data_IF_594115242451
#
_entry.id   IF_594115242451
#
_cell.length_a   1.000
_cell.length_b   1.000
_cell.length_c   1.000
_cell.angle_alpha   90.00
_cell.angle_beta   90.00
_cell.angle_gamma   90.00
#
_symmetry.space_group_name_H-M   'P 1'
#
loop_
_entity.id
_entity.type
_entity.pdbx_description
1 polymer ?
#
# COMPACT_ATOMS: atom_id res chain seq x y z
N UNK A 1 -81.26 5.00 56.34
CA UNK A 1 -79.82 5.16 55.83
C UNK A 1 -79.71 6.63 55.13
N UNK A 2 -79.10 7.13 56.18
CA UNK A 2 -78.77 9.08 55.87
C UNK A 2 -77.99 9.28 55.13
N UNK A 3 -77.19 10.47 54.33
CA UNK A 3 -78.07 11.79 53.91
C UNK A 3 -76.65 12.45 53.92
N UNK A 4 -77.28 13.74 52.48
CA UNK A 4 -76.65 14.58 51.73
C UNK A 4 -75.52 14.78 52.85
N UNK A 5 -74.72 15.69 52.49
CA UNK A 5 -74.01 17.26 52.41
C UNK A 5 -72.70 16.99 52.38
N UNK A 6 -72.73 18.97 51.68
CA UNK A 6 -71.69 19.76 50.88
C UNK A 6 -70.39 20.05 51.48
N UNK A 7 -70.15 20.26 50.72
CA UNK A 7 -68.84 21.19 50.77
C UNK A 7 -68.10 22.44 51.75
N UNK A 8 -67.31 22.47 51.91
CA UNK A 8 -66.48 24.16 52.11
C UNK A 8 -65.78 24.12 54.11
N UNK A 9 -64.83 24.62 54.15
CA UNK A 9 -63.68 25.88 54.06
C UNK A 9 -62.42 25.59 54.72
N UNK A 10 -61.30 26.01 54.17
CA UNK A 10 -60.10 26.65 54.50
C UNK A 10 -59.06 26.06 55.38
N UNK A 11 -57.65 25.80 55.92
CA UNK A 11 -56.83 27.49 54.93
C UNK A 11 -55.37 27.16 54.80
N UNK A 12 -54.92 27.11 54.20
CA UNK A 12 -53.41 28.00 54.17
C UNK A 12 -52.67 26.85 54.85
N UNK A 13 -51.35 26.38 54.68
CA UNK A 13 -50.04 26.30 54.72
C UNK A 13 -49.39 26.73 53.41
N UNK A 14 -49.02 27.73 53.13
CA UNK A 14 -47.62 28.47 52.11
C UNK A 14 -46.14 28.00 52.28
N UNK A 15 -45.58 27.14 52.22
CA UNK A 15 -44.25 27.47 52.23
C UNK A 15 -43.44 27.40 51.36
N UNK A 16 -42.79 28.33 51.14
CA UNK A 16 -42.41 29.54 49.84
C UNK A 16 -40.69 29.22 50.27
N UNK A 17 -40.65 27.45 49.12
CA UNK A 17 -39.06 26.77 49.06
C UNK A 17 -38.33 28.20 47.60
N UNK A 18 -37.30 29.02 48.19
CA UNK A 18 -36.68 29.82 47.20
C UNK A 18 -36.06 29.35 46.28
N UNK A 19 -36.20 29.33 45.08
CA UNK A 19 -35.55 29.14 44.35
C UNK A 19 -34.06 29.44 43.85
N UNK A 20 -32.90 29.22 44.71
CA UNK A 20 -31.43 29.67 44.27
C UNK A 20 -31.25 29.74 42.99
N UNK A 21 -31.26 30.96 41.76
CA UNK A 21 -30.57 30.41 40.69
C UNK A 21 -29.02 30.47 40.59
N UNK A 22 -28.55 29.26 41.04
CA UNK A 22 -27.11 29.33 40.78
C UNK A 22 -27.18 29.68 39.15
N UNK A 23 -26.43 31.03 38.99
CA UNK A 23 -25.78 30.95 37.46
C UNK A 23 -24.52 30.54 37.49
N UNK A 24 -24.98 29.26 37.30
CA UNK A 24 -23.32 28.46 36.88
C UNK A 24 -23.20 29.25 35.69
N UNK A 25 -22.40 29.86 35.62
CA UNK A 25 -20.83 30.51 34.74
C UNK A 25 -20.22 28.93 34.54
N UNK A 26 -20.66 28.01 33.15
CA UNK A 26 -19.94 26.81 32.91
C UNK A 26 -19.24 27.92 32.27
N UNK A 27 -18.11 28.03 32.70
CA UNK A 27 -16.68 28.34 31.66
C UNK A 27 -16.88 26.98 30.36
N UNK A 28 -17.31 27.86 29.46
CA UNK A 28 -17.48 27.05 27.88
C UNK A 28 -15.43 26.42 27.94
N UNK A 29 -16.01 24.88 28.04
CA UNK A 29 -14.76 24.19 28.16
C UNK A 29 -14.04 24.65 26.77
N UNK A 30 -12.45 24.75 26.54
CA UNK A 30 -11.87 25.83 25.35
C UNK A 30 -11.73 24.60 24.36
N UNK A 31 -11.74 23.48 24.89
CA UNK A 31 -11.75 22.30 23.48
C UNK A 31 -13.10 22.02 22.97
N UNK A 32 -13.82 22.32 23.73
CA UNK A 32 -15.41 22.55 22.63
C UNK A 32 -15.58 23.51 21.83
N UNK A 33 -14.98 24.44 21.99
CA UNK A 33 -15.00 25.82 21.58
C UNK A 33 -14.39 25.53 19.77
N UNK A 34 -13.72 24.57 19.68
CA UNK A 34 -12.97 24.47 18.69
C UNK A 34 -13.85 24.33 17.46
N UNK A 35 -13.08 24.52 16.55
CA UNK A 35 -14.06 24.31 15.16
C UNK A 35 -14.20 22.72 14.90
N UNK A 36 -15.23 22.09 14.09
CA UNK A 36 -15.23 21.19 13.70
C UNK A 36 -13.91 20.15 13.13
N UNK A 37 -13.18 21.08 12.09
CA UNK A 37 -12.44 20.72 11.42
C UNK A 37 -10.70 20.94 12.30
N UNK A 38 -10.84 20.90 13.33
CA UNK A 38 -9.95 21.36 14.32
C UNK A 38 -10.01 20.33 14.89
N UNK A 39 -11.16 19.61 15.86
CA UNK A 39 -11.62 18.81 16.27
C UNK A 39 -11.16 17.53 15.41
N UNK A 40 -11.58 17.14 14.41
CA UNK A 40 -11.37 16.08 13.55
C UNK A 40 -10.32 15.91 13.83
N UNK A 41 -9.26 16.82 13.33
CA UNK A 41 -7.61 16.68 12.98
C UNK A 41 -7.35 16.31 14.44
N UNK A 42 -7.59 16.77 15.55
CA UNK A 42 -7.32 16.30 16.84
C UNK A 42 -7.70 14.60 16.50
N UNK A 43 -9.09 14.53 16.66
CA UNK A 43 -8.93 13.08 16.47
C UNK A 43 -8.83 12.10 15.47
N UNK A 44 -7.98 12.35 14.53
CA UNK A 44 -7.07 11.71 13.15
C UNK A 44 -6.09 11.01 13.68
N UNK A 45 -5.25 11.89 15.23
CA UNK A 45 -4.06 11.19 15.77
C UNK A 45 -4.66 9.86 16.53
N UNK A 46 -6.20 9.65 16.83
CA UNK A 46 -6.45 8.46 17.52
C UNK A 46 -6.82 7.44 16.78
N UNK A 47 -7.44 6.16 17.47
CA UNK A 47 -7.90 4.96 16.44
C UNK A 47 -9.28 5.29 16.11
N UNK A 48 -10.27 4.81 15.75
CA UNK A 48 -11.18 5.10 15.15
C UNK A 48 -12.59 4.63 16.46
N UNK A 49 -12.42 3.88 17.46
CA UNK A 49 -12.89 3.33 18.68
C UNK A 49 -12.76 4.45 19.66
N UNK A 50 -11.37 4.74 19.94
CA UNK A 50 -10.88 5.99 20.66
C UNK A 50 -11.67 7.33 20.57
N UNK A 51 -11.80 7.71 19.33
CA UNK A 51 -12.34 8.67 18.64
C UNK A 51 -13.95 8.67 18.92
N UNK A 52 -14.62 8.28 18.45
CA UNK A 52 -16.09 7.49 18.57
C UNK A 52 -16.43 7.44 19.95
N UNK A 53 -15.27 7.00 21.24
CA UNK A 53 -15.31 7.24 22.72
C UNK A 53 -15.53 8.90 23.04
N UNK A 54 -14.92 9.46 22.31
CA UNK A 54 -14.81 11.38 22.54
C UNK A 54 -16.32 11.67 22.32
N UNK A 55 -17.57 10.84 21.88
CA UNK A 55 -18.62 11.64 21.87
C UNK A 55 -19.26 11.53 23.05
N UNK A 56 -18.71 10.97 24.03
CA UNK A 56 -19.58 10.98 25.67
C UNK A 56 -19.03 12.31 26.29
N UNK A 57 -17.99 12.93 25.75
CA UNK A 57 -17.21 14.15 26.46
C UNK A 57 -18.19 15.43 26.86
N UNK A 58 -19.33 15.77 25.21
CA UNK A 58 -19.88 16.51 25.25
C UNK A 58 -20.69 16.76 24.26
N UNK A 59 -21.80 17.61 24.11
CA UNK A 59 -22.59 17.26 23.14
C UNK A 59 -21.39 18.31 21.37
N UNK A 60 -20.67 18.76 22.28
CA UNK A 60 -20.33 19.36 21.11
C UNK A 60 -18.90 18.21 20.05
N UNK A 61 -18.30 17.13 21.28
CA UNK A 61 -17.59 15.98 20.57
C UNK A 61 -18.12 14.79 20.27
N UNK A 62 -20.04 15.02 20.26
CA UNK A 62 -20.97 13.80 20.34
C UNK A 62 -20.07 13.59 18.79
N UNK A 63 -20.51 14.44 17.59
CA UNK A 63 -19.95 14.22 15.97
C UNK A 63 -18.94 14.46 15.21
N UNK A 64 -18.01 14.67 16.31
CA UNK A 64 -16.89 15.25 15.99
C UNK A 64 -15.86 14.91 15.24
N UNK A 65 -16.22 13.42 15.70
CA UNK A 65 -15.22 12.15 14.68
C UNK A 65 -15.73 11.96 13.70
N UNK A 66 -16.85 12.32 13.19
CA UNK A 66 -17.51 12.67 11.58
C UNK A 66 -16.98 13.50 10.52
N UNK A 67 -15.79 14.27 10.85
CA UNK A 67 -15.34 15.01 10.36
C UNK A 67 -13.92 15.44 10.28
N UNK A 68 -13.30 13.52 10.69
CA UNK A 68 -12.17 13.24 10.66
C UNK A 68 -11.69 12.70 9.03
N UNK A 69 -10.19 14.00 8.88
CA UNK A 69 -9.90 13.63 7.44
C UNK A 69 -9.38 11.78 7.38
N UNK A 70 -8.70 11.42 7.89
CA UNK A 70 -7.97 10.01 8.09
C UNK A 70 -8.93 8.88 9.17
N UNK A 71 -9.28 8.17 8.00
CA UNK A 71 -10.17 6.68 9.11
C UNK A 71 -8.93 5.35 8.71
N UNK A 72 -9.06 5.17 10.13
CA UNK A 72 -8.26 4.54 10.27
C UNK A 72 -8.88 3.05 10.79
N UNK A 73 -9.36 1.36 10.71
CA UNK A 73 -10.36 0.32 10.91
C UNK A 73 -9.15 -1.04 11.10
N UNK A 74 -9.27 -1.25 12.14
CA UNK A 74 -8.79 -2.55 12.45
C UNK A 74 -9.31 -3.48 13.16
N UNK A 75 -9.70 -4.55 12.66
CA UNK A 75 -10.21 -5.65 13.48
C UNK A 75 -10.13 -5.82 15.02
N UNK A 76 -8.78 -5.86 15.15
CA UNK A 76 -7.91 -6.09 16.42
C UNK A 76 -8.95 -7.50 17.01
N UNK A 77 -9.09 -6.87 18.34
CA UNK A 77 -10.05 -7.45 19.19
C UNK A 77 -11.37 -7.66 19.34
N UNK A 78 -11.96 -7.19 18.17
CA UNK A 78 -13.39 -6.50 18.06
C UNK A 78 -14.14 -7.91 17.37
N UNK A 79 -15.26 -8.72 17.57
CA UNK A 79 -15.95 -9.69 17.10
C UNK A 79 -16.27 -9.65 15.87
N UNK A 80 -16.55 -10.34 15.02
CA UNK A 80 -16.45 -9.98 13.68
C UNK A 80 -17.74 -9.17 13.08
N UNK A 81 -18.88 -9.22 13.72
CA UNK A 81 -20.26 -8.48 13.92
C UNK A 81 -20.09 -7.33 14.19
N UNK A 82 -19.28 -6.84 15.70
CA UNK A 82 -19.14 -5.62 15.72
C UNK A 82 -18.40 -4.67 15.30
N UNK A 83 -16.91 -4.87 14.75
CA UNK A 83 -16.17 -4.78 13.60
C UNK A 83 -17.32 -4.21 12.32
N UNK A 84 -17.89 -5.11 11.88
CA UNK A 84 -18.53 -4.91 10.66
C UNK A 84 -19.57 -3.50 10.63
N UNK A 85 -20.28 -3.53 11.99
CA UNK A 85 -21.49 -2.41 12.80
C UNK A 85 -20.67 -1.35 12.92
N UNK A 86 -19.14 -1.23 13.14
CA UNK A 86 -18.05 -0.10 13.12
C UNK A 86 -17.57 0.60 11.68
N UNK A 87 -17.36 -0.51 11.20
CA UNK A 87 -17.29 0.21 9.74
C UNK A 87 -18.44 0.62 8.78
N UNK A 88 -19.52 -0.37 8.73
CA UNK A 88 -20.90 0.30 8.20
C UNK A 88 -21.25 1.71 9.23
N UNK A 89 -21.20 2.06 10.55
CA UNK A 89 -21.23 3.28 10.92
C UNK A 89 -20.47 4.33 10.64
N UNK A 90 -19.32 4.08 10.66
CA UNK A 90 -18.33 5.26 10.33
C UNK A 90 -18.13 5.34 8.77
N UNK A 91 -18.44 4.64 7.75
CA UNK A 91 -18.67 4.81 6.64
C UNK A 91 -20.17 6.01 6.01
N UNK A 92 -20.76 5.19 6.83
CA UNK A 92 -22.12 5.83 6.56
C UNK A 92 -22.13 7.27 7.14
N UNK A 93 -22.21 7.84 8.22
CA UNK A 93 -22.57 8.67 9.14
C UNK A 93 -20.91 9.60 9.04
N UNK A 94 -19.88 9.20 8.34
CA UNK A 94 -18.72 10.29 8.22
C UNK A 94 -19.36 11.54 7.38
N UNK A 95 -19.22 12.84 7.22
CA UNK A 95 -19.58 13.96 7.28
C UNK A 95 -18.58 14.67 5.90
N UNK A 96 -17.32 14.64 6.91
CA UNK A 96 -16.56 15.22 6.42
C UNK A 96 -15.75 14.22 5.40
N UNK A 97 -14.35 15.00 4.71
CA UNK A 97 -13.34 14.78 3.65
C UNK A 97 -12.92 14.14 3.80
N UNK A 98 -13.16 12.32 3.48
CA UNK A 98 -12.01 11.53 3.90
C UNK A 98 -10.55 11.65 2.85
N UNK A 99 -9.26 12.00 3.68
CA UNK A 99 -8.33 12.39 2.76
C UNK A 99 -7.58 10.80 2.47
N UNK A 100 -7.15 10.58 3.60
CA UNK A 100 -7.37 8.71 3.83
C UNK A 100 -8.07 7.79 4.49
N UNK A 101 -8.18 6.70 3.62
CA UNK A 101 -8.98 5.55 4.30
C UNK A 101 -7.27 4.55 4.26
N UNK A 102 -7.95 3.87 5.64
CA UNK A 102 -6.87 2.71 5.68
C UNK A 102 -7.53 1.75 6.76
N UNK A 103 -7.86 0.34 6.08
CA UNK A 103 -8.35 -0.64 6.21
C UNK A 103 -7.39 -1.78 6.48
N UNK A 104 -7.08 -2.23 7.49
CA UNK A 104 -6.60 -3.88 7.43
C UNK A 104 -6.93 -5.27 8.91
N UNK A 105 -7.45 -5.79 8.04
CA UNK A 105 -8.31 -6.96 8.81
C UNK A 105 -7.45 -8.29 8.73
N UNK A 106 -7.63 -8.79 9.86
CA UNK A 106 -7.06 -10.50 10.01
C UNK A 106 -7.86 -11.23 10.06
N UNK A 107 -9.33 -11.20 10.20
CA UNK A 107 -10.39 -12.29 9.60
C UNK A 107 -11.46 -11.82 8.22
N UNK A 108 -12.28 -12.82 8.07
CA UNK A 108 -13.04 -12.63 6.54
C UNK A 108 -13.60 -11.91 6.62
N UNK A 109 -13.90 -10.86 5.83
CA UNK A 109 -14.81 -9.91 5.29
C UNK A 109 -15.36 -9.76 3.87
N UNK A 110 -15.24 -11.04 3.34
CA UNK A 110 -15.35 -11.10 1.77
C UNK A 110 -16.64 -10.11 1.22
N UNK A 111 -17.77 -10.62 1.95
CA UNK A 111 -19.21 -9.96 1.38
C UNK A 111 -19.69 -8.68 1.91
N UNK A 112 -18.47 -8.22 3.01
CA UNK A 112 -19.18 -6.74 3.55
C UNK A 112 -17.41 -5.83 2.44
N UNK A 113 -16.67 -6.61 1.95
CA UNK A 113 -15.69 -5.55 1.49
C UNK A 113 -16.37 -4.73 0.31
N UNK A 114 -17.26 -5.74 -0.46
CA UNK A 114 -17.82 -4.84 -1.73
C UNK A 114 -18.29 -3.54 -1.10
N UNK A 115 -19.54 -3.73 -0.54
CA UNK A 115 -19.69 -2.57 0.36
C UNK A 115 -19.93 -1.59 0.41
N UNK A 116 -18.58 -2.09 1.29
CA UNK A 116 -17.52 -0.90 2.00
C UNK A 116 -17.05 -0.20 1.25
N UNK A 117 -16.47 -0.73 -0.37
CA UNK A 117 -15.53 -0.24 -0.79
C UNK A 117 -16.86 0.48 -1.64
N UNK A 118 -18.00 -0.20 -2.19
CA UNK A 118 -18.83 0.86 -2.90
C UNK A 118 -19.25 1.99 -1.82
N UNK A 119 -19.47 2.15 -0.66
CA UNK A 119 -19.28 3.63 0.14
C UNK A 119 -18.80 4.22 0.42
N UNK A 120 -17.38 3.65 -0.08
CA UNK A 120 -15.66 4.51 0.18
C UNK A 120 -15.63 5.41 -1.57
N UNK A 121 -16.41 4.71 -1.95
CA UNK A 121 -16.17 4.84 -3.78
C UNK A 121 -16.91 6.42 -3.70
N UNK A 122 -18.00 6.37 -2.98
CA UNK A 122 -18.88 7.48 -3.45
C UNK A 122 -18.12 9.18 -2.36
N UNK A 123 -17.24 8.79 -1.48
CA UNK A 123 -16.19 9.64 -0.82
C UNK A 123 -14.54 10.14 -1.92
N UNK A 124 -14.59 8.90 -2.47
CA UNK A 124 -13.36 9.36 -3.05
C UNK A 124 -12.21 9.84 -2.54
N UNK A 125 -11.85 9.20 -1.92
CA UNK A 125 -10.18 9.51 -1.01
C UNK A 125 -9.09 9.64 -1.50
N UNK A 126 -8.27 10.84 -1.32
CA UNK A 126 -6.65 10.82 -1.77
C UNK A 126 -5.80 9.44 -1.63
N UNK A 127 -6.24 8.73 -0.13
CA UNK A 127 -5.14 7.97 -0.32
C UNK A 127 -5.84 6.29 0.16
N UNK A 128 -5.59 5.16 -0.35
CA UNK A 128 -6.38 3.93 0.01
C UNK A 128 -5.27 3.44 0.48
N UNK A 129 -5.36 2.75 1.60
CA UNK A 129 -4.53 1.72 2.09
C UNK A 129 -5.45 0.64 2.64
N UNK A 130 -5.69 -1.24 1.64
CA UNK A 130 -6.61 -2.17 2.16
C UNK A 130 -5.31 -3.52 2.07
N UNK A 131 -5.62 -3.71 3.44
CA UNK A 131 -4.90 -4.96 4.05
C UNK A 131 -5.81 -6.07 4.15
N UNK A 132 -5.99 -7.46 3.75
CA UNK A 132 -6.65 -8.34 4.10
C UNK A 132 -5.75 -9.65 4.43
N UNK A 133 -5.42 -9.67 5.50
CA UNK A 133 -4.83 -10.83 6.13
C UNK A 133 -5.15 -12.12 6.43
N UNK A 134 -6.58 -12.44 5.75
CA UNK A 134 -7.07 -13.91 5.88
C UNK A 134 -7.66 -14.39 4.47
N UNK A 135 -7.87 -15.19 4.29
CA UNK A 135 -8.55 -16.30 3.60
C UNK A 135 -7.83 -16.31 2.36
N UNK A 136 -8.42 -16.70 0.67
CA UNK A 136 -7.92 -16.85 -0.69
C UNK A 136 -8.13 -15.96 -0.97
N UNK A 137 -7.28 -15.02 -1.97
CA UNK A 137 -7.46 -14.38 -2.74
C UNK A 137 -9.22 -13.08 -3.07
N UNK A 138 -9.28 -11.98 -1.89
CA UNK A 138 -10.31 -10.92 -1.99
C UNK A 138 -10.21 -10.77 -3.33
N UNK A 139 -11.14 -10.90 -4.69
CA UNK A 139 -11.39 -10.03 -5.65
C UNK A 139 -12.20 -8.56 -5.37
N UNK A 140 -10.91 -7.64 -5.80
CA UNK A 140 -10.88 -6.51 -5.80
C UNK A 140 -12.50 -5.71 -6.62
N UNK A 141 -13.71 -5.16 -5.57
CA UNK A 141 -14.89 -4.50 -6.57
C UNK A 141 -14.14 -3.34 -7.35
N UNK A 142 -15.12 -3.42 -8.65
CA UNK A 142 -15.34 -2.50 -9.84
C UNK A 142 -15.09 -0.98 -9.47
N UNK A 143 -15.71 -0.58 -8.38
CA UNK A 143 -16.09 0.91 -7.52
C UNK A 143 -14.91 1.07 -6.98
N UNK A 144 -13.83 0.70 -7.01
CA UNK A 144 -12.68 1.25 -6.31
C UNK A 144 -11.81 1.64 -7.47
N UNK A 145 -12.26 1.14 -9.03
CA UNK A 145 -11.18 1.67 -9.66
C UNK A 145 -12.15 2.83 -10.75
N UNK A 146 -13.21 3.22 -10.17
CA UNK A 146 -13.52 4.37 -10.61
C UNK A 146 -13.62 5.92 -9.43
N UNK A 147 -13.15 5.58 -8.47
CA UNK A 147 -12.46 6.70 -7.49
C UNK A 147 -11.16 7.95 -8.25
N UNK A 148 -11.80 8.38 -8.95
CA UNK A 148 -10.87 9.83 -9.75
C UNK A 148 -10.15 10.57 -8.71
N UNK A 149 -9.93 10.95 -7.40
CA UNK A 149 -9.54 11.78 -6.88
C UNK A 149 -7.74 10.62 -6.15
N UNK A 150 -7.32 9.16 -6.51
CA UNK A 150 -6.99 8.47 -5.99
C UNK A 150 -5.35 8.88 -6.65
N UNK A 151 -4.64 9.33 -5.11
CA UNK A 151 -2.85 9.48 -4.82
C UNK A 151 -2.45 8.56 -4.99
N UNK A 152 -2.71 7.77 -3.91
CA UNK A 152 -2.03 6.79 -3.33
C UNK A 152 -2.54 5.68 -2.97
N UNK A 153 -2.71 4.42 -3.51
CA UNK A 153 -3.12 2.93 -3.31
C UNK A 153 -2.27 1.94 -3.15
N UNK A 154 -2.49 1.75 -2.17
CA UNK A 154 -1.72 0.18 -1.56
C UNK A 154 -2.56 -1.08 -1.66
N UNK A 155 -2.28 -1.98 -1.84
CA UNK A 155 -3.85 -3.08 -1.81
C UNK A 155 -2.60 -4.27 -1.22
N UNK A 156 -3.02 -5.09 -0.76
CA UNK A 156 -2.43 -6.53 -0.14
C UNK A 156 -3.57 -7.17 0.03
N UNK A 157 -2.79 -8.31 -0.54
CA UNK A 157 -3.39 -9.98 -0.53
C UNK A 157 -4.76 -10.30 -1.36
N UNK A 158 -5.03 -9.57 -2.36
CA UNK A 158 -6.10 -9.43 -3.19
C UNK A 158 -5.89 -10.19 -4.62
N UNK A 159 -6.87 -10.35 -5.56
CA UNK A 159 -7.18 -10.21 -6.46
C UNK A 159 -7.63 -9.66 -7.53
N UNK A 160 -6.71 -9.06 -8.14
CA UNK A 160 -6.98 -7.23 -9.41
C UNK A 160 -7.56 -7.95 -10.85
N UNK A 161 -8.82 -7.68 -10.54
CA UNK A 161 -9.66 -7.56 -12.79
C UNK A 161 -9.89 -6.46 -12.99
N UNK A 162 -9.60 -5.71 -13.87
CA UNK A 162 -9.66 -4.29 -14.42
C UNK A 162 -11.54 -4.37 -14.97
N UNK A 163 -12.23 -3.57 -14.86
CA UNK A 163 -12.86 -3.39 -15.54
C UNK A 163 -13.21 -2.90 -16.97
N UNK A 164 -14.08 -3.39 -17.42
CA UNK A 164 -13.54 -3.21 -19.51
C UNK A 164 -13.97 -1.29 -19.70
N UNK A 165 -14.55 -0.62 -18.55
CA UNK A 165 -14.57 0.51 -18.78
C UNK A 165 -13.59 1.52 -17.81
N UNK A 166 -12.66 0.90 -17.23
CA UNK A 166 -11.61 1.57 -16.83
C UNK A 166 -10.71 2.57 -17.25
N UNK A 167 -10.80 3.58 -17.11
CA UNK A 167 -10.13 5.15 -17.34
C UNK A 167 -8.83 5.25 -16.85
N UNK A 168 -8.80 4.60 -16.12
CA UNK A 168 -7.42 5.16 -15.70
C UNK A 168 -7.30 5.74 -14.36
N UNK A 169 -6.26 5.62 -13.39
CA UNK A 169 -6.40 7.12 -12.36
C UNK A 169 -5.27 8.05 -12.78
N UNK A 170 -6.14 9.17 -12.80
CA UNK A 170 -5.16 10.16 -13.22
C UNK A 170 -4.63 10.79 -12.62
N UNK A 171 -4.33 10.79 -11.23
CA UNK A 171 -4.21 11.19 -10.46
C UNK A 171 -3.25 10.52 -9.40
N UNK A 172 -3.00 9.59 -9.86
CA UNK A 172 -2.02 8.35 -9.00
C UNK A 172 -0.72 8.21 -9.26
N UNK A 173 0.13 8.75 -8.20
CA UNK A 173 1.21 9.02 -7.99
C UNK A 173 1.84 7.35 -7.26
N UNK A 174 1.89 7.32 -6.56
CA UNK A 174 1.65 5.88 -5.94
C UNK A 174 1.00 4.67 -5.84
N UNK A 175 1.14 3.65 -6.43
CA UNK A 175 0.77 2.41 -6.22
C UNK A 175 2.15 0.85 -6.15
N UNK A 176 0.61 0.29 -5.06
CA UNK A 176 1.75 -0.46 -4.27
C UNK A 176 1.26 -1.61 -4.19
N UNK A 177 1.35 -2.89 -4.84
CA UNK A 177 0.37 -4.10 -4.73
C UNK A 177 1.36 -5.19 -4.55
N UNK A 178 0.88 -6.24 -3.22
CA UNK A 178 1.57 -6.91 -2.32
C UNK A 178 0.48 -7.99 -2.06
N UNK A 179 1.48 -9.26 -2.19
CA UNK A 179 0.35 -10.67 -2.02
C UNK A 179 -1.02 -10.78 -2.73
N UNK A 180 -0.45 -10.34 -4.33
CA UNK A 180 -1.51 -10.67 -5.43
C UNK A 180 -1.80 -11.65 -6.45
N UNK A 181 -2.74 -11.69 -7.24
CA UNK A 181 -2.92 -12.29 -8.60
C UNK A 181 -3.82 -11.50 -9.47
N UNK A 182 -3.11 -11.75 -10.64
CA UNK A 182 -3.71 -10.65 -11.61
C UNK A 182 -3.02 -11.58 -12.91
N UNK A 183 -4.23 -10.98 -14.00
CA UNK A 183 -3.54 -11.24 -15.28
C UNK A 183 -2.57 -9.85 -15.83
N UNK A 184 -1.84 -10.17 -17.14
CA UNK A 184 -0.68 -9.37 -17.73
C UNK A 184 -1.36 -8.36 -18.02
N UNK A 185 -2.55 -8.78 -18.70
CA UNK A 185 -3.59 -7.62 -19.44
C UNK A 185 -4.17 -6.43 -18.32
N UNK A 186 -5.12 -7.07 -17.11
CA UNK A 186 -5.01 -6.34 -15.88
C UNK A 186 -4.01 -5.22 -15.78
N UNK A 187 -2.70 -6.17 -15.17
CA UNK A 187 -1.63 -5.02 -14.39
C UNK A 187 -0.72 -3.79 -15.58
N UNK A 188 -1.30 -4.12 -16.59
CA UNK A 188 -0.76 -3.51 -17.71
C UNK A 188 -1.05 -2.82 -18.12
N UNK A 189 -2.61 -2.28 -18.39
CA UNK A 189 -3.66 -1.67 -18.28
C UNK A 189 -3.51 -0.90 -17.15
N UNK A 190 -3.63 -1.48 -15.66
CA UNK A 190 -3.91 -0.23 -14.95
C UNK A 190 -2.67 1.00 -14.85
N UNK A 191 -1.19 -0.11 -14.96
CA UNK A 191 -0.44 0.95 -14.61
C UNK A 191 -0.17 1.67 -15.82
N UNK A 192 -0.28 1.57 -17.59
CA UNK A 192 -0.39 2.37 -18.30
C UNK A 192 -1.58 3.10 -18.17
N UNK A 193 -2.70 2.94 -17.82
CA UNK A 193 -3.91 4.23 -17.88
C UNK A 193 -3.63 5.21 -16.78
N UNK A 194 -2.28 4.89 -15.25
CA UNK A 194 -1.73 5.89 -14.67
C UNK A 194 -0.97 6.93 -14.76
N UNK A 195 -1.00 7.63 -15.68
CA UNK A 195 -0.02 8.78 -16.29
C UNK A 195 0.63 9.54 -15.68
N UNK A 196 -0.03 9.89 -14.39
CA UNK A 196 1.63 10.44 -13.37
C UNK A 196 1.79 9.58 -12.33
N UNK A 197 1.86 8.41 -12.75
CA UNK A 197 2.61 7.38 -11.88
C UNK A 197 4.23 7.44 -11.32
N UNK A 198 4.28 7.78 -10.12
CA UNK A 198 6.28 7.91 -9.83
C UNK A 198 7.03 6.76 -9.32
N UNK A 199 5.73 6.20 -8.43
CA UNK A 199 6.14 4.42 -7.55
C UNK A 199 5.39 3.98 -7.84
N UNK A 200 5.77 2.58 -8.40
CA UNK A 200 5.46 1.29 -8.33
C UNK A 200 5.93 0.12 -7.60
N UNK A 201 5.38 -0.38 -7.12
CA UNK A 201 5.49 -1.35 -6.55
C UNK A 201 4.65 -2.80 -6.31
N UNK A 202 5.38 -3.64 -6.93
CA UNK A 202 5.05 -4.92 -7.24
C UNK A 202 5.60 -5.72 -6.69
N UNK A 203 4.86 -6.62 -5.36
CA UNK A 203 5.67 -7.33 -4.27
C UNK A 203 4.76 -9.01 -4.29
N UNK A 204 4.91 -9.86 -4.24
CA UNK A 204 4.77 -11.39 -4.38
C UNK A 204 3.26 -11.62 -4.65
N UNK A 205 3.61 -11.90 -6.25
CA UNK A 205 2.43 -12.16 -7.01
C UNK A 205 2.53 -13.09 -8.13
N UNK A 206 1.04 -13.54 -8.34
CA UNK A 206 1.01 -14.46 -9.20
C UNK A 206 0.05 -14.52 -10.18
N UNK A 207 0.27 -15.62 -11.87
CA UNK A 207 -0.47 -15.14 -12.93
C UNK A 207 0.04 -14.17 -13.57
N UNK A 208 1.54 -13.75 -13.19
CA UNK A 208 2.35 -12.97 -14.07
C UNK A 208 3.13 -13.57 -14.77
N UNK A 209 2.80 -13.08 -16.14
CA UNK A 209 4.21 -14.14 -17.21
C UNK A 209 4.71 -13.27 -17.22
N UNK A 210 4.72 -11.83 -18.38
CA UNK A 210 5.12 -10.91 -19.07
C UNK A 210 4.62 -9.77 -18.00
N UNK A 211 5.94 -9.14 -17.51
CA UNK A 211 5.46 -7.29 -17.07
C UNK A 211 6.14 -6.62 -18.05
N UNK A 212 4.80 -5.55 -18.43
CA UNK A 212 4.80 -4.93 -18.92
C UNK A 212 4.42 -3.82 -18.47
N UNK A 213 5.39 -2.42 -18.14
CA UNK A 213 5.35 -1.61 -17.39
C UNK A 213 5.61 -0.27 -18.09
N UNK A 214 4.76 -0.01 -18.55
CA UNK A 214 4.38 1.63 -19.83
C UNK A 214 4.09 2.76 -18.64
N UNK A 215 5.45 3.36 -17.76
CA UNK A 215 4.74 4.24 -17.03
C UNK A 215 5.94 5.37 -17.36
N UNK A 216 5.86 6.70 -17.99
CA UNK A 216 6.37 7.67 -18.57
C UNK A 216 7.11 8.37 -17.12
N UNK A 217 6.81 8.75 -16.23
CA UNK A 217 6.70 9.41 -15.01
C UNK A 217 7.38 8.43 -13.75
N UNK A 218 7.23 7.52 -14.44
CA UNK A 218 8.11 6.11 -13.13
C UNK A 218 9.52 6.94 -12.71
N UNK A 219 9.54 6.99 -11.34
CA UNK A 219 11.08 7.23 -10.61
C UNK A 219 11.61 6.17 -10.13
N UNK A 220 10.41 5.10 -9.10
CA UNK A 220 10.85 4.27 -8.46
C UNK A 220 10.38 2.72 -9.16
N UNK A 221 10.83 2.11 -9.18
CA UNK A 221 10.37 0.69 -9.44
C UNK A 221 11.01 -0.33 -8.09
N UNK A 222 10.03 -0.91 -7.61
CA UNK A 222 10.49 -2.17 -6.96
C UNK A 222 9.55 -3.45 -7.28
N UNK A 223 10.05 -4.37 -8.05
CA UNK A 223 9.11 -6.46 -8.45
C UNK A 223 10.00 -7.05 -7.64
N UNK A 224 9.19 -7.53 -6.89
CA UNK A 224 9.55 -9.06 -6.01
C UNK A 224 8.57 -10.33 -6.70
N UNK A 225 8.68 -11.04 -7.10
CA UNK A 225 7.78 -12.06 -7.88
C UNK A 225 8.26 -12.97 -8.54
N UNK A 226 7.44 -13.89 -9.30
CA UNK A 226 7.50 -14.76 -9.96
C UNK A 226 6.75 -14.14 -11.58
N UNK A 227 8.08 -14.07 -11.84
CA UNK A 227 7.52 -13.13 -13.85
C UNK A 227 8.76 -14.36 -14.48
N UNK A 228 8.17 -14.64 -15.99
CA UNK A 228 8.96 -15.17 -17.02
C UNK A 228 10.02 -13.92 -17.91
N UNK A 229 9.14 -12.68 -18.10
CA UNK A 229 9.83 -11.82 -18.40
C UNK A 229 9.56 -10.14 -17.99
N UNK A 230 10.41 -9.39 -18.62
CA UNK A 230 9.93 -8.01 -18.01
C UNK A 230 9.83 -6.83 -19.03
N UNK A 231 9.01 -5.87 -19.36
CA UNK A 231 9.02 -5.31 -20.90
C UNK A 231 8.66 -3.79 -20.12
N UNK A 232 10.52 -2.87 -19.64
CA UNK A 232 10.18 -2.17 -19.06
C UNK A 232 9.97 -0.44 -20.03
N UNK A 233 9.29 0.20 -20.13
CA UNK A 233 9.32 1.50 -20.70
C UNK A 233 9.13 2.57 -19.56
N UNK A 234 10.34 3.03 -19.15
CA UNK A 234 10.06 4.00 -17.79
C UNK A 234 11.15 5.26 -18.14
N UNK A 235 11.45 5.87 -18.76
CA UNK A 235 12.61 6.76 -19.55
C UNK A 235 13.46 7.74 -18.17
N UNK A 236 11.92 8.02 -17.30
CA UNK A 236 12.71 8.78 -16.40
C UNK A 236 13.06 7.87 -14.80
N UNK A 237 12.75 6.48 -15.13
CA UNK A 237 13.32 5.64 -13.87
C UNK A 237 14.56 5.62 -13.07
N UNK A 238 14.70 6.51 -12.02
CA UNK A 238 15.61 6.67 -11.52
C UNK A 238 16.17 5.16 -10.19
N UNK A 239 15.34 4.82 -10.09
CA UNK A 239 16.05 3.58 -8.74
C UNK A 239 14.57 2.51 -9.43
N UNK A 240 15.08 1.15 -9.84
CA UNK A 240 15.13 0.02 -10.03
C UNK A 240 15.31 -1.35 -8.64
N UNK A 241 14.85 -1.79 -7.79
CA UNK A 241 14.61 -3.35 -7.62
C UNK A 241 14.25 -4.63 -8.13
N UNK A 242 14.54 -5.34 -8.54
CA UNK A 242 14.27 -6.52 -9.36
C UNK A 242 14.80 -7.72 -8.48
N UNK A 243 13.64 -8.54 -8.38
CA UNK A 243 14.44 -9.42 -7.42
C UNK A 243 12.89 -11.16 -7.82
N UNK A 244 13.27 -11.99 -8.14
CA UNK A 244 12.55 -13.15 -8.46
C UNK A 244 12.44 -13.91 -7.02
N UNK A 245 10.65 -14.31 -6.60
CA UNK A 245 10.88 -15.07 -5.21
C UNK A 245 11.27 -16.67 -5.84
N UNK A 246 12.17 -17.31 -4.31
CA UNK A 246 12.19 -18.44 -4.68
C UNK A 246 11.23 -19.78 -4.63
N UNK A 247 9.99 -19.11 -4.26
CA UNK A 247 8.68 -20.08 -4.68
C UNK A 247 8.24 -19.86 -5.83
N UNK A 248 9.15 -19.43 -6.68
CA UNK A 248 8.51 -19.05 -8.20
C UNK A 248 8.98 -20.50 -8.61
N UNK A 249 9.06 -21.59 -8.42
CA UNK A 249 9.64 -23.07 -8.29
C UNK A 249 8.89 -23.88 -9.90
N UNK A 250 8.05 -23.46 -10.28
CA UNK A 250 6.40 -24.06 -11.06
C UNK A 250 6.61 -23.49 -12.44
N UNK A 251 7.55 -22.54 -12.79
CA UNK A 251 7.76 -22.12 -14.12
C UNK A 251 8.88 -22.20 -14.79
N UNK A 252 9.87 -23.04 -14.32
CA UNK A 252 11.00 -23.10 -14.64
C UNK A 252 11.49 -24.80 -15.13
N UNK A 253 9.70 -25.47 -15.44
CA UNK A 253 10.30 -26.75 -16.38
C UNK A 253 9.90 -26.70 -17.83
N UNK A 254 9.59 -25.71 -18.74
CA UNK A 254 9.52 -25.36 -19.78
C UNK A 254 10.70 -24.62 -20.68
N UNK A 255 11.69 -25.46 -21.68
CA UNK A 255 12.54 -25.04 -22.12
C UNK A 255 11.28 -24.17 -23.47
N UNK A 256 11.02 -22.65 -23.20
CA UNK A 256 10.75 -22.27 -24.68
C UNK A 256 12.24 -22.06 -24.92
N UNK A 257 13.14 -22.80 -26.20
CA UNK A 257 13.80 -22.16 -27.06
C UNK A 257 13.33 -21.68 -27.76
N UNK A 258 13.61 -20.04 -27.97
CA UNK A 258 14.13 -19.53 -29.06
C UNK A 258 14.26 -17.57 -28.78
N UNK A 259 13.76 -17.07 -28.25
CA UNK A 259 13.73 -15.82 -28.03
C UNK A 259 14.22 -15.03 -26.78
N UNK A 260 14.53 -15.68 -25.64
CA UNK A 260 14.96 -15.38 -24.42
C UNK A 260 16.20 -14.53 -24.25
N UNK A 261 16.64 -14.40 -25.66
CA UNK A 261 17.83 -13.21 -25.57
C UNK A 261 17.47 -12.10 -26.20
N UNK A 262 16.40 -12.44 -26.72
CA UNK A 262 15.53 -10.85 -27.29
C UNK A 262 15.33 -10.08 -26.26
N UNK A 263 14.37 -10.87 -25.41
CA UNK A 263 13.93 -9.84 -24.37
C UNK A 263 14.74 -9.68 -22.76
N UNK A 264 15.57 -10.27 -22.63
CA UNK A 264 16.83 -9.43 -21.83
C UNK A 264 17.26 -8.16 -22.01
N UNK A 265 17.75 -8.36 -23.60
CA UNK A 265 18.00 -7.50 -24.39
C UNK A 265 17.36 -5.86 -24.42
N UNK A 266 16.22 -5.86 -24.43
CA UNK A 266 14.91 -5.31 -24.44
C UNK A 266 14.92 -4.22 -23.40
N UNK A 267 14.26 -5.50 -21.89
CA UNK A 267 14.08 -4.76 -20.65
C UNK A 267 15.65 -4.51 -20.02
N UNK A 268 17.08 -4.48 -20.48
CA UNK A 268 17.93 -3.77 -20.22
C UNK A 268 18.49 -2.91 -20.92
N UNK A 269 18.37 -2.35 -22.10
CA UNK A 269 18.36 -1.55 -22.93
C UNK A 269 17.31 -0.09 -22.20
N UNK A 270 16.04 -1.03 -21.53
CA UNK A 270 15.67 0.21 -21.00
C UNK A 270 16.00 0.82 -20.10
N UNK A 271 16.84 0.04 -19.06
CA UNK A 271 17.68 0.25 -18.07
C UNK A 271 19.02 1.45 -18.51
N UNK A 272 19.68 1.87 -19.73
CA UNK A 272 20.50 2.56 -19.82
C UNK A 272 21.02 3.91 -19.12
N UNK A 273 19.79 4.46 -18.39
CA UNK A 273 19.41 5.95 -17.88
C UNK A 273 19.53 5.82 -16.56
N UNK A 274 19.02 4.94 -15.34
CA UNK A 274 18.67 4.52 -14.13
C UNK A 274 20.39 5.13 -13.26
N UNK A 275 20.15 5.62 -11.83
CA UNK A 275 21.17 6.17 -11.16
C UNK A 275 21.21 4.88 -10.28
N UNK A 276 20.49 4.02 -9.83
CA UNK A 276 20.64 2.50 -9.08
C UNK A 276 19.66 1.82 -9.27
N UNK A 277 20.39 0.46 -9.17
CA UNK A 277 20.34 -0.58 -9.79
C UNK A 277 20.41 -1.83 -8.42
N UNK A 278 19.15 -2.60 -7.95
CA UNK A 278 19.24 -3.21 -6.91
C UNK A 278 18.76 -4.66 -7.60
N UNK A 279 19.81 -5.94 -7.95
CA UNK A 279 18.89 -6.82 -8.13
C UNK A 279 19.77 -7.48 -7.50
N UNK A 280 18.74 -9.02 -7.35
CA UNK A 280 18.34 -9.80 -5.88
C UNK A 280 18.11 -11.44 -6.76
N UNK A 281 18.92 -12.44 -6.02
CA UNK A 281 18.82 -13.64 -5.68
C UNK A 281 18.66 -14.32 -7.53
N UNK A 282 17.73 -14.96 -7.69
CA UNK A 282 17.47 -16.00 -9.20
C UNK A 282 17.35 -14.64 -10.42
N UNK A 283 17.19 -13.83 -10.07
CA UNK A 283 17.14 -12.49 -11.13
C UNK A 283 18.52 -13.04 -11.61
N UNK A 284 19.90 -12.83 -11.33
CA UNK A 284 20.93 -13.09 -11.55
C UNK A 284 21.39 -14.18 -12.27
N UNK A 285 20.48 -15.40 -12.22
CA UNK A 285 20.42 -16.95 -12.56
C UNK A 285 20.00 -16.20 -14.12
N UNK A 286 18.64 -15.65 -14.46
CA UNK A 286 17.77 -15.31 -15.71
C UNK A 286 18.51 -14.25 -16.57
N UNK A 287 19.22 -13.35 -15.68
CA UNK A 287 20.25 -12.33 -16.42
C UNK A 287 21.55 -13.24 -16.80
N UNK A 288 22.10 -14.15 -16.32
CA UNK A 288 23.39 -15.20 -16.79
C UNK A 288 23.10 -16.16 -17.87
N UNK A 289 21.82 -16.29 -17.95
CA UNK A 289 20.88 -17.31 -19.00
C UNK A 289 20.68 -16.33 -20.91
N UNK A 290 21.00 -15.92 -19.96
CA UNK A 290 20.61 -13.93 -21.30
C UNK A 290 22.08 -13.45 -21.23
N UNK A 291 23.51 -13.42 -20.96
CA UNK A 291 24.29 -12.36 -20.84
C UNK A 291 25.27 -13.21 -20.92
N UNK A 292 25.54 -14.74 -20.94
CA UNK A 292 26.26 -15.59 -21.57
C UNK A 292 26.35 -16.16 -22.97
N UNK A 293 25.52 -15.34 -24.04
CA UNK A 293 25.24 -15.42 -24.90
C UNK A 293 25.85 -14.03 -26.06
N UNK A 294 25.84 -13.53 -24.85
CA UNK A 294 25.78 -11.64 -25.88
C UNK A 294 26.75 -11.12 -24.90
N UNK A 295 27.51 -10.06 -25.37
CA UNK A 295 27.97 -8.84 -25.03
C UNK A 295 27.37 -8.09 -24.05
N UNK A 296 26.88 -7.29 -22.85
CA UNK A 296 26.10 -7.06 -22.48
C UNK A 296 25.76 -5.80 -23.26
N UNK A 297 24.07 -5.14 -23.45
CA UNK A 297 23.88 -5.01 -24.74
C UNK A 297 23.76 -3.44 -24.39
N UNK A 298 23.72 -3.06 -23.07
CA UNK A 298 23.74 -1.66 -22.10
C UNK A 298 24.70 -1.59 -21.62
N UNK A 299 25.11 -0.24 -21.98
CA UNK A 299 26.04 0.78 -21.39
C UNK A 299 25.25 1.40 -20.32
N UNK A 300 25.14 1.39 -18.77
CA UNK A 300 24.82 2.08 -17.98
C UNK A 300 25.46 3.25 -18.12
N UNK A 301 25.41 4.56 -18.44
CA UNK A 301 25.92 6.05 -18.49
C UNK A 301 25.94 6.78 -17.28
N UNK A 302 24.28 6.38 -16.75
CA UNK A 302 24.07 7.42 -15.31
C UNK A 302 24.35 6.01 -13.94
N UNK A 303 24.39 5.12 -14.10
CA UNK A 303 24.33 3.94 -12.92
C UNK A 303 25.65 4.40 -11.82
N UNK A 304 25.05 5.03 -10.69
CA UNK A 304 26.17 5.19 -9.57
C UNK A 304 25.75 4.25 -8.32
N UNK A 305 24.92 3.54 -8.34
CA UNK A 305 24.59 2.48 -7.41
C UNK A 305 24.19 1.45 -7.96
N UNK A 306 24.98 0.10 -7.19
CA UNK A 306 24.39 -0.81 -7.79
C UNK A 306 24.66 -1.96 -5.99
N UNK A 307 23.00 -2.54 -5.95
CA UNK A 307 23.13 -3.41 -5.30
C UNK A 307 23.21 -4.53 -5.63
N UNK A 308 23.88 -5.83 -5.06
CA UNK A 308 23.59 -7.47 -5.71
C UNK A 308 23.56 -8.19 -4.52
N UNK A 309 22.08 -9.23 -4.93
CA UNK A 309 22.06 -10.46 -3.90
C UNK A 309 22.65 -11.65 -4.60
N UNK A 310 24.13 -11.77 -4.96
CA UNK A 310 24.61 -13.09 -5.76
C UNK A 310 25.28 -14.32 -4.59
N UNK A 311 24.88 -15.70 -5.02
CA UNK A 311 25.83 -16.84 -4.64
C UNK A 311 27.09 -16.76 -5.36
N UNK A 312 28.20 -16.43 -4.54
CA UNK A 312 29.48 -16.63 -4.91
C UNK A 312 29.79 -18.36 -5.39
N UNK A 313 28.93 -19.29 -5.13
CA UNK A 313 29.18 -20.42 -5.54
C UNK A 313 28.47 -20.84 -7.06
N UNK A 314 27.79 -20.06 -7.36
CA UNK A 314 27.37 -19.92 -8.98
C UNK A 314 28.32 -19.35 -9.68
N UNK A 315 29.21 -19.43 -10.45
CA UNK A 315 30.03 -19.00 -11.13
C UNK A 315 29.32 -18.49 -12.59
N UNK A 316 27.66 -18.42 -12.85
CA UNK A 316 27.04 -17.38 -13.98
C UNK A 316 26.75 -16.39 -13.21
N UNK A 317 25.72 -16.39 -11.73
CA UNK A 317 25.70 -15.13 -11.08
C UNK A 317 27.89 -14.28 -11.23
N UNK A 318 28.16 -14.71 -10.91
CA UNK A 318 29.19 -14.19 -10.28
C UNK A 318 29.73 -13.05 -11.99
N UNK A 319 30.26 -13.90 -13.17
CA UNK A 319 30.34 -13.83 -14.51
C UNK A 319 28.91 -12.24 -14.60
N UNK A 320 28.25 -12.80 -14.55
CA UNK A 320 26.93 -11.85 -14.51
C UNK A 320 26.91 -10.35 -13.96
N UNK A 321 27.64 -10.62 -12.57
CA UNK A 321 27.79 -9.42 -11.65
C UNK A 321 29.20 -8.53 -12.32
N UNK A 322 29.94 -9.36 -13.14
CA UNK A 322 31.30 -9.00 -13.34
C UNK A 322 31.03 -7.78 -14.73
N UNK A 323 30.16 -8.52 -15.52
CA UNK A 323 29.65 -7.80 -16.97
C UNK A 323 28.69 -6.58 -16.30
N UNK A 324 27.84 -6.76 -15.42
CA UNK A 324 27.36 -5.28 -15.03
C UNK A 324 28.23 -4.29 -14.89
N UNK A 325 28.90 -4.25 -13.64
CA UNK A 325 29.93 -3.93 -13.57
C UNK A 325 30.97 -3.27 -14.36
N UNK A 326 31.56 -4.28 -15.45
CA UNK A 326 32.47 -3.77 -16.74
C UNK A 326 30.86 -2.67 -17.41
N UNK A 327 30.18 -2.62 -17.45
CA UNK A 327 28.97 -1.62 -18.47
C UNK A 327 28.63 -0.73 -17.63
N UNK A 328 28.87 -0.42 -15.95
CA UNK A 328 28.91 1.08 -15.55
C UNK A 328 30.01 1.88 -15.27
N UNK A 329 30.63 2.75 -16.11
CA UNK A 329 31.55 3.37 -16.00
C UNK A 329 31.21 4.78 -14.97
N UNK A 330 30.30 4.84 -14.34
CA UNK A 330 30.15 5.90 -13.70
C UNK A 330 29.88 5.36 -11.98
N UNK A 331 29.55 4.50 -11.98
CA UNK A 331 29.92 3.41 -10.16
C UNK A 331 30.47 4.40 -9.54
N UNK A 332 30.12 4.91 -8.59
CA UNK A 332 30.10 5.31 -7.08
C UNK A 332 29.76 4.65 -6.36
N UNK A 333 28.91 3.47 -6.09
CA UNK A 333 28.88 2.72 -4.58
C UNK A 333 28.74 1.07 -5.53
N UNK A 334 28.56 0.42 -4.77
CA UNK A 334 28.77 -1.54 -4.57
C UNK A 334 28.47 -1.77 -3.62
N UNK A 335 27.02 -2.12 -3.34
CA UNK A 335 27.17 -3.11 -1.97
C UNK A 335 26.80 -4.35 -2.51
N UNK A 336 27.17 -5.61 -1.68
CA UNK A 336 27.16 -7.05 -2.20
C UNK A 336 26.77 -7.53 -1.25
N UNK A 337 25.61 -8.53 -1.15
CA UNK A 337 25.42 -9.61 -0.25
C UNK A 337 25.22 -10.76 -0.68
N UNK A 338 25.62 -11.65 0.29
CA UNK A 338 25.95 -13.29 -0.02
C UNK A 338 24.68 -14.07 0.27
N UNK A 339 23.95 -14.84 -0.47
CA UNK A 339 23.26 -15.57 0.12
C UNK A 339 24.04 -16.93 0.65
N UNK A 340 23.91 -16.56 1.92
CA UNK A 340 24.03 -18.24 2.61
C UNK A 340 23.36 -19.06 2.51
N UNK A 341 23.11 -20.62 2.13
CA UNK A 341 22.47 -21.42 2.46
C UNK A 341 22.35 -21.59 4.01
N UNK A 342 20.92 -20.73 4.55
CA UNK A 342 20.39 -21.02 6.17
C UNK A 342 20.28 -21.97 6.06
N UNK A 343 21.40 -22.88 7.39
CA UNK A 343 21.06 -23.71 7.98
C UNK A 343 20.06 -22.97 9.05
N UNK A 344 19.03 -23.39 9.60
CA UNK A 344 18.17 -22.77 10.17
C UNK A 344 17.80 -20.96 9.90
N UNK A 345 16.14 -20.64 10.65
CA UNK A 345 15.78 -19.52 10.00
C UNK A 345 16.22 -18.31 11.51
N UNK A 346 16.54 -17.46 10.94
CA UNK A 346 16.71 -16.09 11.81
C UNK A 346 15.66 -15.30 11.70
N UNK A 347 15.28 -14.78 12.31
CA UNK A 347 14.07 -13.95 12.61
C UNK A 347 14.19 -12.20 11.71
N UNK A 348 13.38 -11.58 11.47
CA UNK A 348 13.55 -10.81 10.00
C UNK A 348 14.56 -9.62 10.19
N UNK A 349 14.91 -9.12 11.64
CA UNK A 349 15.48 -8.30 11.83
C UNK A 349 17.37 -8.39 11.98
N UNK A 350 17.62 -9.63 11.49
CA UNK A 350 19.27 -9.68 11.48
C UNK A 350 19.28 -9.79 10.16
N UNK A 351 19.65 -8.76 9.21
CA UNK A 351 20.37 -8.46 8.31
C UNK A 351 21.87 -8.10 8.42
N UNK A 352 22.52 -9.04 9.14
CA UNK A 352 23.78 -8.79 9.36
C UNK A 352 24.92 -8.34 8.47
N UNK A 353 25.22 -7.16 8.87
CA UNK A 353 26.19 -6.10 7.75
C UNK A 353 27.76 -6.98 7.48
N UNK A 354 27.94 -7.67 6.49
CA UNK A 354 29.59 -7.61 5.67
C UNK A 354 29.41 -6.55 5.08
N UNK A 355 29.86 -5.13 5.35
CA UNK A 355 30.53 -4.45 4.35
C UNK A 355 31.27 -4.82 3.68
N UNK A 356 31.72 -4.90 2.32
CA UNK A 356 32.91 -4.86 1.63
C UNK A 356 32.98 -3.35 1.01
N UNK A 357 33.47 -2.56 1.53
CA UNK A 357 33.46 -1.38 0.78
C UNK A 357 34.66 -1.34 -0.62
N UNK A 358 34.65 -1.75 -1.70
CA UNK A 358 35.66 -1.36 -2.45
C UNK A 358 36.04 0.43 -3.01
N UNK A 359 36.22 0.73 -2.46
CA UNK A 359 36.72 2.19 -3.05
C UNK A 359 37.67 1.81 -4.60
N UNK A 360 37.17 2.25 -5.47
CA UNK A 360 38.10 2.56 -6.85
C UNK A 360 39.31 2.82 -6.52
N UNK A 361 40.01 2.06 -7.17
CA UNK A 361 41.59 2.83 -7.20
C UNK A 361 41.68 3.93 -8.16
N UNK A 362 42.20 5.08 -7.53
CA UNK A 362 42.46 6.23 -8.72
C UNK A 362 43.74 5.75 -9.60
N UNK A 363 43.19 6.58 -10.68
CA UNK A 363 43.76 7.19 -11.70
C UNK A 363 45.75 6.97 -11.31
N UNK A 364 46.14 6.09 -12.35
CA UNK A 364 47.23 6.50 -12.71
C UNK A 364 47.80 5.57 -14.30
#
# INVERSE_FOLDING_TARGET
MLGQFNLDSEAMSTCKKARAEATSIVSSDRLSNLPPEIKGNILSLLNVEEAVRTSTLSSTWRDAWTDMPVICLRDGNFTRTKFITLVDMVLSLHKGTIEEFYISVKRSYHDELARWMLMLSRRSPRSVVIKLNSGLEYRIPSCLFSMGNLMFLLMENCTIRLPLLFQGFKRLTHLSLKLFSSTDMDIKNLISFCPVLTDLRLVRFEGLRCLNIQAPKLEYLKVVGGFEDINLDAPNLEWAFLSLDPKAKAYQSVPIAHDTESYVRKSLGSLNDIKALAISGIFMKYLSKGCILTKFPAVFHRLEHICLVISFSDQRQVLTACSLLQNAPNLKKLDMWVRTPLVNPLPPWIIGSMFVQFTTPNQL
#
